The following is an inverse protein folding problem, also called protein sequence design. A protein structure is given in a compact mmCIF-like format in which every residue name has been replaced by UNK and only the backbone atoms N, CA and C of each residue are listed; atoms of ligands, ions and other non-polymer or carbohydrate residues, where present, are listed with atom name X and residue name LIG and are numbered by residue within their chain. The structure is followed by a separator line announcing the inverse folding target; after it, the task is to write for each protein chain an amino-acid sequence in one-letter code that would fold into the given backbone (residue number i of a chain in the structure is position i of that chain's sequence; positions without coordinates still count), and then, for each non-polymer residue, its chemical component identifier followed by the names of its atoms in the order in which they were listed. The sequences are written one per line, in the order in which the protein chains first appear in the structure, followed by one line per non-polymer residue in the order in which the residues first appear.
data_IF_823661361838
#
_entry.id   IF_823661361838
#
_cell.length_a   1.000
_cell.length_b   1.000
_cell.length_c   1.000
_cell.angle_alpha   90.00
_cell.angle_beta   90.00
_cell.angle_gamma   90.00
#
_symmetry.space_group_name_H-M   'P 1'
#
loop_
_entity.id
_entity.type
_entity.pdbx_description
1 polymer ?
#
# COMPACT_ATOMS: atom_id res chain seq x y z
N UNK A 1 26.95 4.29 -11.23
CA UNK A 1 27.04 2.97 -10.04
C UNK A 1 25.07 2.82 -9.83
N UNK A 2 24.43 2.18 -10.42
CA UNK A 2 22.93 1.51 -10.38
C UNK A 2 22.54 1.08 -9.29
N UNK A 3 22.50 1.17 -8.09
CA UNK A 3 22.35 -0.08 -6.72
C UNK A 3 20.57 -0.57 -7.66
N UNK A 4 20.59 -2.05 -7.44
CA UNK A 4 19.90 -3.28 -7.97
C UNK A 4 18.77 -3.10 -6.82
N UNK A 5 17.51 -2.40 -7.15
CA UNK A 5 16.44 -2.61 -6.16
C UNK A 5 16.34 -4.08 -5.66
N UNK A 6 16.64 -4.24 -4.54
CA UNK A 6 16.12 -5.63 -3.76
C UNK A 6 14.72 -5.89 -4.00
N UNK A 7 14.16 -6.33 -4.56
CA UNK A 7 12.21 -6.93 -4.88
C UNK A 7 12.79 -8.16 -3.85
N UNK A 8 11.83 -8.03 -2.42
CA UNK A 8 11.25 -9.29 -2.09
C UNK A 8 10.46 -9.45 -2.32
N UNK A 9 9.91 -10.80 -2.77
CA UNK A 9 8.49 -11.27 -3.39
C UNK A 9 8.05 -12.26 -2.00
N UNK A 10 7.20 -11.59 -1.29
CA UNK A 10 6.89 -12.30 0.00
C UNK A 10 6.09 -13.52 -0.28
N UNK A 11 6.06 -14.68 -0.88
CA UNK A 11 4.95 -15.75 -1.21
C UNK A 11 4.55 -16.65 -0.21
N UNK A 12 3.64 -16.21 0.74
CA UNK A 12 3.70 -17.48 1.49
C UNK A 12 2.78 -18.44 1.10
N UNK A 13 3.01 -19.55 1.09
CA UNK A 13 2.60 -20.70 0.71
C UNK A 13 1.85 -21.03 2.50
N UNK A 14 1.40 -20.56 2.79
CA UNK A 14 0.73 -21.77 3.82
C UNK A 14 -0.34 -22.64 3.30
N UNK A 15 0.52 -23.83 4.22
CA UNK A 15 0.29 -25.04 3.99
C UNK A 15 -1.34 -25.63 3.60
N UNK A 16 -2.08 -25.60 2.36
CA UNK A 16 -3.20 -25.27 2.35
C UNK A 16 -3.84 -27.13 2.52
N UNK A 17 -4.92 -27.15 3.75
CA UNK A 17 -5.45 -28.15 4.05
C UNK A 17 -6.18 -28.94 2.41
N UNK A 18 -6.09 -30.16 1.74
CA UNK A 18 -6.21 -30.29 0.88
C UNK A 18 -7.56 -30.55 0.52
N UNK A 19 -8.52 -29.94 2.17
CA UNK A 19 -9.92 -30.28 1.69
C UNK A 19 -10.75 -28.47 2.00
N UNK A 20 -9.97 -28.05 2.25
CA UNK A 20 -10.32 -26.25 2.32
C UNK A 20 -10.60 -26.19 1.01
N UNK A 21 -12.13 -25.67 0.97
CA UNK A 21 -12.92 -25.10 -0.54
C UNK A 21 -11.95 -24.07 -0.32
N UNK A 22 -11.48 -24.04 -2.24
CA UNK A 22 -10.62 -23.14 -2.95
C UNK A 22 -11.34 -21.79 -2.40
N UNK A 23 -10.55 -20.24 -2.50
CA UNK A 23 -11.09 -18.74 -2.34
C UNK A 23 -12.01 -18.89 -3.27
N UNK A 24 -12.68 -18.49 -3.58
CA UNK A 24 -13.44 -17.56 -5.02
C UNK A 24 -12.73 -16.63 -5.79
N UNK A 25 -12.07 -17.21 -7.02
CA UNK A 25 -11.18 -16.24 -8.30
C UNK A 25 -10.73 -14.95 -7.80
N UNK A 26 -11.73 -14.23 -7.22
CA UNK A 26 -11.44 -12.37 -6.41
C UNK A 26 -10.56 -12.30 -5.67
N UNK A 27 -10.73 -13.83 -4.81
CA UNK A 27 -9.22 -14.08 -3.60
C UNK A 27 -8.02 -14.11 -3.96
N UNK A 28 -8.03 -14.26 -5.51
CA UNK A 28 -6.60 -14.99 -6.22
C UNK A 28 -5.72 -13.87 -6.07
N UNK A 29 -6.33 -12.56 -5.93
CA UNK A 29 -5.23 -11.23 -6.80
C UNK A 29 -4.90 -10.19 -6.09
N UNK A 30 -5.61 -10.20 -4.17
CA UNK A 30 -4.97 -9.22 -3.31
C UNK A 30 -3.27 -9.62 -2.82
N UNK A 31 -2.89 -8.95 -3.28
CA UNK A 31 -1.39 -9.26 -2.75
C UNK A 31 -0.66 -7.79 -2.74
N UNK A 32 0.54 -7.76 -1.82
CA UNK A 32 1.30 -6.40 -1.37
C UNK A 32 2.46 -6.66 -2.00
N UNK A 33 3.00 -5.78 -2.81
CA UNK A 33 4.47 -5.96 -3.16
C UNK A 33 5.68 -4.46 -2.64
N UNK A 34 6.43 -5.21 -1.74
CA UNK A 34 7.12 -3.85 -1.12
C UNK A 34 8.61 -4.17 -2.15
N UNK A 35 9.21 -2.85 -2.11
CA UNK A 35 10.34 -2.68 -2.78
C UNK A 35 10.74 -1.34 -2.29
N UNK A 36 12.12 -1.07 -2.35
CA UNK A 36 13.23 0.07 -1.87
C UNK A 36 13.51 0.48 -3.08
N UNK A 37 13.22 2.13 -3.26
CA UNK A 37 13.73 3.06 -4.29
C UNK A 37 14.60 4.18 -3.54
N UNK A 38 16.09 4.39 -3.61
CA UNK A 38 16.53 4.89 -2.00
C UNK A 38 16.02 4.74 -1.07
N UNK A 39 15.67 5.89 -0.74
CA UNK A 39 14.97 6.08 0.85
C UNK A 39 13.44 6.16 1.22
N UNK A 40 13.05 5.46 -0.19
CA UNK A 40 11.64 5.14 0.33
C UNK A 40 11.08 3.72 -0.23
N UNK A 41 10.72 3.67 0.72
CA UNK A 41 9.43 1.65 1.18
C UNK A 41 8.52 2.29 0.23
N UNK A 42 8.34 1.45 -0.82
CA UNK A 42 6.89 1.45 -1.60
C UNK A 42 6.43 0.21 -1.82
N UNK A 43 5.04 0.29 -1.37
CA UNK A 43 3.88 -0.91 -1.49
C UNK A 43 3.15 -0.68 -2.72
N UNK A 44 3.26 -1.49 -3.51
CA UNK A 44 2.11 -2.21 -4.65
C UNK A 44 1.14 -2.47 -3.92
N UNK A 45 -0.19 -1.75 -4.32
CA UNK A 45 -1.26 -2.63 -4.23
C UNK A 45 -1.85 -3.38 -5.46
N UNK A 46 -1.75 -4.76 -5.25
CA UNK A 46 -2.58 -5.63 -6.48
C UNK A 46 -4.42 -5.72 -6.20
N UNK A 47 -4.74 -5.18 -7.33
CA UNK A 47 -6.54 -5.21 -6.72
C UNK A 47 -7.17 -5.02 -6.03
N UNK A 48 -7.05 -4.75 -4.62
CA UNK A 48 -8.13 -4.04 -4.02
C UNK A 48 -7.83 -3.77 -2.75
N UNK A 49 -8.29 -2.59 -1.54
CA UNK A 49 -7.38 -2.55 -0.50
C UNK A 49 -8.69 -2.82 0.46
N UNK A 50 -9.28 -3.82 1.11
CA UNK A 50 -10.65 -3.89 1.62
C UNK A 50 -9.96 -4.33 3.02
N UNK A 51 -11.11 -5.29 4.22
CA UNK A 51 -11.03 -5.31 5.03
C UNK A 51 -10.45 -6.72 4.78
N UNK A 52 -10.49 -7.36 4.16
CA UNK A 52 -9.88 -8.73 3.78
C UNK A 52 -8.04 -8.44 3.84
N UNK A 53 -7.86 -7.95 3.78
CA UNK A 53 -6.38 -7.27 3.48
C UNK A 53 -5.58 -6.01 4.18
N UNK A 54 -6.35 -5.30 4.60
CA UNK A 54 -6.20 -4.02 5.10
C UNK A 54 -4.74 -4.47 6.70
N UNK A 55 -4.99 -5.57 7.01
CA UNK A 55 -4.43 -5.55 8.54
C UNK A 55 -2.99 -6.48 8.13
N UNK A 56 -3.00 -6.67 6.52
CA UNK A 56 -1.38 -7.42 6.48
C UNK A 56 -0.91 -5.79 5.66
N UNK A 57 -1.09 -5.17 4.91
CA UNK A 57 -0.82 -3.64 4.81
C UNK A 57 -0.30 -2.86 5.85
N UNK A 58 -1.02 -3.32 6.57
CA UNK A 58 -0.53 -2.25 8.22
C UNK A 58 0.12 -2.43 8.84
N UNK A 59 0.37 -4.05 9.19
CA UNK A 59 1.92 -4.90 9.51
C UNK A 59 3.03 -4.38 8.62
N UNK A 60 3.40 -4.92 7.50
CA UNK A 60 4.75 -4.39 6.42
C UNK A 60 4.62 -2.82 6.79
N UNK A 61 3.79 -2.12 6.62
CA UNK A 61 4.11 -0.94 7.13
C UNK A 61 4.82 -0.21 8.23
N UNK A 62 4.17 -0.87 8.91
CA UNK A 62 4.30 -0.58 10.56
C UNK A 62 6.12 -0.98 10.98
N UNK A 63 6.03 -2.79 10.94
CA UNK A 63 7.53 -3.34 10.91
C UNK A 63 8.38 -2.45 9.61
N UNK A 64 8.59 -1.91 8.91
CA UNK A 64 9.07 -1.22 8.20
C UNK A 64 9.29 0.09 9.20
N UNK A 65 8.60 1.18 9.45
CA UNK A 65 8.18 2.09 10.82
C UNK A 65 9.29 1.85 11.65
N UNK A 66 9.18 0.80 12.52
CA UNK A 66 9.65 0.41 13.26
C UNK A 66 11.37 0.32 13.19
N UNK A 67 11.41 -0.55 11.75
CA UNK A 67 12.78 -0.78 11.07
C UNK A 67 13.38 0.33 10.65
N UNK A 68 13.31 1.90 10.97
CA UNK A 68 13.67 3.44 11.07
C UNK A 68 13.10 3.69 9.42
N UNK A 69 12.42 3.33 8.67
CA UNK A 69 11.96 3.74 7.79
C UNK A 69 10.96 4.71 8.09
N UNK A 70 11.40 6.46 7.01
CA UNK A 70 10.18 7.12 7.24
C UNK A 70 9.88 8.03 6.24
N UNK A 71 10.03 7.27 5.11
CA UNK A 71 9.49 7.50 3.80
C UNK A 71 8.79 6.65 2.85
N UNK A 72 7.38 6.88 2.81
CA UNK A 72 6.85 5.45 2.53
C UNK A 72 5.55 6.44 1.56
N UNK A 73 5.25 4.97 -0.13
CA UNK A 73 4.67 5.14 -0.62
C UNK A 73 4.37 4.33 -0.99
N UNK A 74 2.28 4.10 -0.77
CA UNK A 74 1.88 3.29 -1.53
C UNK A 74 1.33 3.70 -3.37
N UNK A 75 1.37 2.82 -3.88
CA UNK A 75 1.26 2.90 -5.53
C UNK A 75 -0.34 2.02 -6.08
N UNK A 76 -1.07 2.61 -6.34
CA UNK A 76 -2.49 2.23 -6.99
C UNK A 76 -2.69 1.89 -8.41
N UNK A 77 -1.29 1.97 -9.04
CA UNK A 77 -1.37 1.34 -10.34
C UNK A 77 -2.37 0.63 -10.91
N UNK A 78 -1.88 -0.59 -10.30
CA UNK A 78 -2.51 -2.20 -10.10
C UNK A 78 -4.18 -2.19 -9.27
N UNK A 79 -4.65 -1.15 -8.45
CA UNK A 79 -6.06 -1.18 -7.83
C UNK A 79 -7.00 -0.89 -8.27
N UNK A 80 -8.19 -1.60 -8.34
CA UNK A 80 -9.47 -0.98 -9.08
C UNK A 80 -10.11 -0.37 -7.79
N UNK A 81 -10.20 -0.81 -6.68
CA UNK A 81 -10.90 -0.61 -5.43
C UNK A 81 -10.50 -0.64 -4.07
N UNK A 82 -11.39 0.39 -3.48
CA UNK A 82 -11.10 0.25 -1.54
C UNK A 82 -12.53 1.00 -0.92
N UNK A 83 -12.23 -0.44 0.20
CA UNK A 83 -13.53 0.25 1.07
C UNK A 83 -13.43 1.19 2.32
N UNK A 84 -14.39 1.47 2.80
CA UNK A 84 -14.37 2.44 4.08
C UNK A 84 -13.17 1.75 5.76
N UNK A 85 -12.86 0.34 5.05
CA UNK A 85 -11.87 -0.18 6.14
C UNK A 85 -10.78 0.09 5.37
N UNK A 86 -10.39 0.15 4.45
CA UNK A 86 -9.31 0.20 2.95
C UNK A 86 -8.93 1.68 3.04
N UNK A 87 -9.84 2.73 3.55
CA UNK A 87 -9.33 4.44 3.85
C UNK A 87 -8.97 4.62 5.31
N UNK A 88 -9.50 3.77 6.37
CA UNK A 88 -9.59 3.96 7.23
C UNK A 88 -8.23 3.19 7.93
N UNK A 89 -7.52 2.22 7.46
CA UNK A 89 -6.49 1.89 7.69
C UNK A 89 -5.24 3.04 6.67
N UNK A 90 -5.42 3.47 5.49
CA UNK A 90 -4.38 4.51 4.86
C UNK A 90 -4.18 5.72 5.97
N UNK A 91 -5.59 6.14 6.68
CA UNK A 91 -5.57 7.07 7.45
C UNK A 91 -4.82 6.68 8.95
N UNK A 92 -4.60 5.45 9.52
CA UNK A 92 -4.31 5.17 10.59
C UNK A 92 -3.05 5.10 10.30
N UNK A 93 -2.49 4.81 9.12
CA UNK A 93 -1.06 4.59 8.54
C UNK A 93 -0.05 5.87 8.55
N UNK A 94 -0.94 7.13 7.97
CA UNK A 94 -0.67 8.34 8.03
C UNK A 94 -0.82 9.17 8.83
N UNK A 95 -0.91 8.88 10.17
CA UNK A 95 -1.00 9.44 11.09
C UNK A 95 0.38 8.69 11.89
N UNK A 96 0.60 7.61 12.36
CA UNK A 96 1.33 6.68 12.69
C UNK A 96 2.66 7.05 12.07
N UNK A 97 3.25 7.22 10.87
CA UNK A 97 3.81 7.81 10.17
C UNK A 97 4.78 9.08 10.94
N UNK A 98 3.47 9.77 10.14
CA UNK A 98 3.80 11.13 10.69
C UNK A 98 3.95 11.45 12.12
N UNK A 99 3.43 10.82 13.31
CA UNK A 99 4.35 11.19 14.59
C UNK A 99 5.79 10.20 15.02
N UNK A 100 6.15 9.71 13.93
CA UNK A 100 7.53 9.29 13.99
C UNK A 100 8.32 9.93 13.34
N UNK A 101 7.83 11.29 12.33
CA UNK A 101 8.65 12.25 11.82
C UNK A 101 8.88 11.55 10.39
N UNK A 102 7.76 10.78 9.84
CA UNK A 102 7.73 10.21 8.30
C UNK A 102 6.27 11.05 7.63
N UNK A 103 6.79 10.53 6.39
CA UNK A 103 5.74 11.19 5.23
C UNK A 103 5.12 9.54 4.70
N UNK A 104 3.66 9.57 4.49
CA UNK A 104 3.15 8.79 3.67
C UNK A 104 2.74 9.16 2.41
N UNK A 105 2.70 8.99 0.89
CA UNK A 105 2.52 9.66 -0.23
C UNK A 105 1.58 8.06 -0.78
N UNK A 106 0.26 8.70 -1.27
CA UNK A 106 0.00 8.02 -2.52
C UNK A 106 0.18 8.26 -3.99
N UNK A 107 0.38 7.09 -4.77
CA UNK A 107 0.49 7.51 -6.16
C UNK A 107 -0.66 6.74 -6.76
N UNK A 108 -0.53 6.92 -8.17
CA UNK A 108 -1.04 6.56 -9.51
C UNK A 108 -2.79 5.53 -9.01
N UNK A 109 -3.35 6.78 -8.48
CA UNK A 109 -5.11 6.80 -8.43
C UNK A 109 -5.92 6.71 -9.38
N UNK A 110 -6.58 5.60 -9.75
CA UNK A 110 -7.08 5.80 -11.14
C UNK A 110 -8.48 6.93 -10.55
N UNK A 111 -8.95 7.14 -11.84
CA UNK A 111 -10.04 8.44 -11.87
C UNK A 111 -11.28 7.65 -10.77
N UNK A 112 -11.50 6.61 -10.23
CA UNK A 112 -12.97 6.36 -10.03
C UNK A 112 -12.14 6.65 -7.79
N UNK A 113 -10.77 6.03 -7.92
CA UNK A 113 -10.12 6.16 -6.48
C UNK A 113 -9.81 7.81 -6.15
N UNK A 114 -9.58 8.33 -7.56
CA UNK A 114 -8.90 9.98 -7.16
C UNK A 114 -10.57 10.52 -6.44
N UNK A 115 -12.01 10.35 -7.78
CA UNK A 115 -13.18 11.15 -7.20
C UNK A 115 -13.61 10.41 -5.76
N UNK A 116 -13.51 9.28 -5.50
CA UNK A 116 -13.31 8.97 -3.59
C UNK A 116 -12.81 9.33 -2.99
N UNK A 117 -11.52 9.97 -3.11
CA UNK A 117 -10.38 10.31 -2.30
C UNK A 117 -11.17 12.23 -2.23
N UNK A 118 -11.31 12.43 -3.67
CA UNK A 118 -12.17 14.03 -3.75
C UNK A 118 -13.50 14.43 -2.26
N UNK A 119 -14.10 13.19 -2.72
CA UNK A 119 -15.52 12.84 -2.30
C UNK A 119 -15.33 13.28 -0.76
N UNK A 120 -14.12 12.26 -0.33
CA UNK A 120 -14.40 12.08 1.37
C UNK A 120 -13.65 12.76 1.76
N UNK A 121 -13.29 13.97 0.96
CA UNK A 121 -11.79 15.12 1.42
C UNK A 121 -10.75 14.33 1.89
N UNK A 122 -10.79 13.16 1.66
CA UNK A 122 -9.02 12.59 2.16
C UNK A 122 -7.53 13.12 1.37
N UNK A 123 -8.13 13.82 0.33
CA UNK A 123 -6.92 14.72 0.11
C UNK A 123 -5.96 15.80 0.79
N UNK A 124 -6.69 16.19 1.87
CA UNK A 124 -6.04 16.90 3.27
C UNK A 124 -5.44 15.69 3.96
N UNK A 125 -5.68 14.57 4.45
CA UNK A 125 -5.04 13.70 4.70
C UNK A 125 -3.49 13.06 3.92
N UNK A 126 -3.11 12.97 2.63
CA UNK A 126 -2.27 12.29 2.15
C UNK A 126 -1.96 13.82 1.13
N UNK A 127 -0.57 13.31 0.48
CA UNK A 127 0.56 13.97 -0.68
C UNK A 127 -0.18 12.34 -1.35
N UNK A 128 -1.17 13.19 -2.58
CA UNK A 128 -1.57 12.41 -3.41
C UNK A 128 -0.89 12.73 -4.95
N UNK A 129 -0.11 11.69 -5.15
CA UNK A 129 1.21 12.13 -6.66
C UNK A 129 0.25 11.39 -7.87
N UNK A 130 0.15 11.70 -9.02
CA UNK A 130 -0.21 10.76 -10.38
C UNK A 130 0.79 10.14 -10.54
N UNK A 131 1.97 10.18 -10.38
CA UNK A 131 2.33 8.66 -10.79
C UNK A 131 3.45 8.32 -9.73
N UNK A 132 4.07 6.97 -9.74
CA UNK A 132 5.00 6.76 -8.68
C UNK A 132 6.32 7.74 -8.83
N UNK A 133 7.12 8.46 -10.11
CA UNK A 133 8.06 9.11 -10.32
C UNK A 133 8.10 10.22 -9.55
N UNK A 134 6.50 11.00 -9.51
CA UNK A 134 6.43 12.49 -9.05
C UNK A 134 6.35 12.20 -7.17
N UNK A 135 6.15 10.72 -7.03
CA UNK A 135 5.69 10.36 -5.53
C UNK A 135 7.20 10.09 -4.96
N UNK A 136 8.18 9.94 -5.50
CA UNK A 136 9.54 9.31 -5.13
C UNK A 136 10.52 10.82 -5.35
N UNK A 137 10.27 11.67 -5.66
CA UNK A 137 10.87 13.32 -5.50
C UNK A 137 11.31 13.31 -3.86
N UNK A 138 11.47 14.65 -3.92
CA UNK A 138 11.99 14.86 -2.25
C UNK A 138 10.77 15.60 -1.77
#
# INVERSE_FOLDING_TARGET
MHGAARVRIIRFAGTLDPKSPQPPRWKSHMSFRERTVGRVTVYDVDGQLIVGNRHELKRMVLDALEGGARRFVIDFSRTGYIDSSGLGVLITLSKEIRAQGGDLRLASLNRDLTRLFELTKLDTFFRICDDLGEALEE
#
